data_IF_662240855968
#
_entry.id   IF_662240855968
#
_cell.length_a   1.000
_cell.length_b   1.000
_cell.length_c   1.000
_cell.angle_alpha   90.00
_cell.angle_beta   90.00
_cell.angle_gamma   90.00
#
_symmetry.space_group_name_H-M   'P 1'
#
loop_
_entity.id
_entity.type
_entity.pdbx_description
1 polymer ?
#
# COMPACT_ATOMS: atom_id res chain seq x y z
N UNK A 1 18.83 11.64 -11.36
CA UNK A 1 18.41 13.12 -11.66
C UNK A 1 17.72 12.63 -10.01
N UNK A 2 18.40 13.20 -8.85
CA UNK A 2 17.53 13.25 -7.55
C UNK A 2 17.14 14.68 -7.81
N UNK A 3 16.15 14.81 -7.45
CA UNK A 3 15.23 15.99 -7.30
C UNK A 3 15.94 16.37 -5.99
N UNK A 4 15.10 18.01 -5.57
CA UNK A 4 15.32 18.86 -4.58
C UNK A 4 15.12 18.21 -3.18
N UNK A 5 14.21 16.59 -3.16
CA UNK A 5 13.55 16.40 -2.28
C UNK A 5 14.60 15.19 -1.96
N UNK A 6 15.65 14.64 -2.40
CA UNK A 6 16.30 13.45 -2.85
C UNK A 6 15.51 12.58 -2.71
N UNK A 7 14.82 12.19 -3.55
CA UNK A 7 13.62 11.44 -4.36
C UNK A 7 14.39 10.08 -5.14
N UNK A 8 14.10 9.06 -5.54
CA UNK A 8 14.56 8.36 -6.42
C UNK A 8 13.05 7.86 -6.85
N UNK A 9 13.24 7.76 -8.41
CA UNK A 9 12.35 7.32 -9.16
C UNK A 9 12.77 6.31 -9.37
N UNK A 10 11.70 5.20 -9.27
CA UNK A 10 11.75 3.78 -9.20
C UNK A 10 11.41 3.67 -10.58
N UNK A 11 11.28 2.85 -11.26
CA UNK A 11 10.32 2.49 -13.02
C UNK A 11 9.61 1.06 -12.70
N UNK A 12 8.27 1.18 -13.30
CA UNK A 12 7.57 -0.19 -13.14
C UNK A 12 7.06 -0.01 -14.32
N UNK A 13 7.31 -1.36 -14.66
CA UNK A 13 6.74 -1.85 -16.32
C UNK A 13 5.71 -2.13 -16.08
N UNK A 14 5.03 -1.85 -17.63
CA UNK A 14 3.45 -1.66 -17.94
C UNK A 14 2.66 -2.98 -17.52
N UNK A 15 1.55 -2.51 -17.13
CA UNK A 15 0.82 -4.02 -16.69
C UNK A 15 1.41 -4.90 -15.36
N UNK A 16 2.06 -4.41 -14.34
CA UNK A 16 2.74 -4.93 -13.84
C UNK A 16 2.45 -4.90 -12.61
N UNK A 17 0.75 -5.17 -11.91
CA UNK A 17 0.59 -4.91 -10.70
C UNK A 17 1.26 -5.93 -9.48
N UNK A 18 1.90 -6.95 -9.92
CA UNK A 18 2.63 -7.66 -8.62
C UNK A 18 3.95 -6.98 -8.43
N UNK A 19 4.17 -5.89 -9.22
CA UNK A 19 5.45 -5.29 -8.65
C UNK A 19 5.08 -3.78 -8.09
N UNK A 20 3.74 -3.75 -8.26
CA UNK A 20 3.36 -2.19 -7.49
C UNK A 20 2.46 -2.76 -5.65
N UNK A 21 3.87 -2.17 -5.01
CA UNK A 21 3.55 -2.22 -3.37
C UNK A 21 2.05 -1.86 -3.28
N UNK A 22 1.21 -0.94 -4.01
CA UNK A 22 0.54 0.12 -3.86
C UNK A 22 -1.29 -1.02 -3.60
N UNK A 23 -0.91 -1.81 -4.48
CA UNK A 23 -1.94 -3.42 -4.86
C UNK A 23 -2.32 -4.15 -3.76
N UNK A 24 -1.32 -4.71 -2.53
CA UNK A 24 -1.38 -5.61 -1.63
C UNK A 24 -2.24 -4.39 -0.31
N UNK A 25 -1.57 -2.98 -0.43
CA UNK A 25 -2.21 -2.48 0.60
C UNK A 25 -3.34 -1.48 0.51
N UNK A 26 -4.04 -1.98 -0.94
CA UNK A 26 -5.42 -1.52 -1.05
C UNK A 26 -6.07 -2.63 -0.79
N UNK A 27 -5.25 -4.25 -1.52
CA UNK A 27 -6.57 -5.17 -1.25
C UNK A 27 -6.85 -5.02 0.72
N UNK A 28 -5.21 -5.10 1.60
CA UNK A 28 -5.74 -5.14 2.96
C UNK A 28 -6.60 -3.61 3.23
N UNK A 29 -6.36 -2.68 3.00
CA UNK A 29 -7.62 -1.20 3.21
C UNK A 29 -8.98 -2.19 2.83
N UNK A 30 -9.35 -2.56 1.78
CA UNK A 30 -10.50 -3.01 1.05
C UNK A 30 -11.28 -4.57 2.07
N UNK A 31 -10.31 -4.63 2.21
CA UNK A 31 -10.97 -5.92 3.61
C UNK A 31 -11.29 -5.75 4.82
N UNK A 32 -10.57 -4.56 5.20
CA UNK A 32 -10.64 -4.00 6.40
C UNK A 32 -12.07 -3.40 6.29
N UNK A 33 -12.68 -2.38 5.49
CA UNK A 33 -13.75 -1.86 4.89
C UNK A 33 -14.78 -2.46 4.93
N UNK A 34 -14.49 -3.95 4.10
CA UNK A 34 -15.98 -4.90 4.27
C UNK A 34 -16.28 -5.50 5.39
N UNK A 35 -15.59 -5.31 6.28
CA UNK A 35 -15.54 -5.99 7.87
C UNK A 35 -16.29 -4.97 8.35
N UNK A 36 -15.77 -3.52 8.34
CA UNK A 36 -16.14 -2.22 8.84
C UNK A 36 -17.81 -1.91 7.57
N UNK A 37 -18.27 -2.91 7.42
CA UNK A 37 -19.70 -2.05 6.16
C UNK A 37 -20.31 -0.99 6.27
N UNK A 38 -20.90 -0.94 7.79
CA UNK A 38 -21.85 -0.34 8.10
C UNK A 38 -21.55 1.08 8.45
N UNK A 39 -19.75 1.37 8.37
CA UNK A 39 -19.52 2.44 9.02
C UNK A 39 -19.25 3.19 7.71
N UNK A 40 -20.09 4.34 7.43
CA UNK A 40 -20.14 4.95 6.41
C UNK A 40 -19.10 6.49 6.64
N UNK A 41 -18.31 6.49 7.98
CA UNK A 41 -17.51 7.85 8.15
C UNK A 41 -16.28 7.92 6.91
N UNK A 42 -16.07 8.80 6.47
CA UNK A 42 -15.03 9.32 6.08
C UNK A 42 -13.83 8.66 7.12
N UNK A 43 -13.82 8.28 8.12
CA UNK A 43 -13.11 8.08 9.18
C UNK A 43 -12.90 6.88 9.02
N UNK A 44 -13.32 5.78 8.77
CA UNK A 44 -13.13 4.27 8.51
C UNK A 44 -12.02 3.77 7.92
N UNK A 45 -11.88 4.88 6.56
CA UNK A 45 -10.85 5.07 5.41
C UNK A 45 -8.86 5.22 6.32
N UNK A 46 -9.17 6.36 7.02
CA UNK A 46 -8.39 6.63 8.02
C UNK A 46 -7.78 5.14 9.48
N UNK A 47 -8.87 4.92 9.44
CA UNK A 47 -8.33 3.70 10.46
C UNK A 47 -8.22 2.27 9.61
N UNK A 48 -8.38 1.83 8.25
CA UNK A 48 -8.21 0.73 7.50
C UNK A 48 -6.62 1.22 7.30
N UNK A 49 -6.63 2.58 6.76
CA UNK A 49 -5.06 3.13 6.31
C UNK A 49 -4.03 2.97 7.78
N UNK A 50 -4.51 3.13 9.04
CA UNK A 50 -3.59 3.18 10.24
C UNK A 50 -3.65 1.54 10.86
N UNK A 51 -4.86 0.84 9.77
CA UNK A 51 -4.57 -0.96 10.35
C UNK A 51 -3.35 -1.93 9.50
N UNK A 52 -3.09 -1.16 8.44
CA UNK A 52 -1.23 -1.68 8.19
C UNK A 52 -0.01 -1.49 8.80
N UNK A 53 0.19 -2.22 9.38
CA UNK A 53 1.77 -2.31 10.02
C UNK A 53 2.31 -2.04 9.30
N UNK A 54 3.53 -1.77 10.33
CA UNK A 54 4.82 -1.60 9.38
C UNK A 54 5.13 -2.87 9.08
N UNK A 55 4.98 -4.32 9.62
CA UNK A 55 5.70 -5.43 9.45
C UNK A 55 4.71 -5.78 8.25
N UNK A 56 3.45 -5.50 8.26
CA UNK A 56 2.23 -5.62 6.89
C UNK A 56 2.92 -5.12 6.01
N UNK A 57 3.41 -3.67 5.84
CA UNK A 57 3.90 -2.89 5.14
C UNK A 57 5.43 -3.51 4.49
N UNK A 58 6.46 -3.76 5.20
CA UNK A 58 7.23 -4.54 5.37
C UNK A 58 6.91 -5.68 4.05
N UNK A 59 6.25 -6.65 4.35
CA UNK A 59 5.35 -7.95 3.69
C UNK A 59 5.37 -7.70 2.47
N UNK A 60 4.93 -6.60 2.27
CA UNK A 60 4.20 -6.02 0.61
C UNK A 60 5.45 -5.76 0.16
N UNK A 61 6.21 -5.02 0.66
CA UNK A 61 8.00 -4.78 -0.67
C UNK A 61 8.63 -6.17 -0.61
N UNK A 62 8.75 -7.05 0.39
CA UNK A 62 8.98 -8.23 -0.49
C UNK A 62 8.39 -9.01 -1.05
N UNK A 63 6.62 -8.83 -1.18
CA UNK A 63 6.30 -10.09 -1.95
C UNK A 63 6.49 -9.14 -3.39
N UNK A 64 6.27 -8.22 -3.64
CA UNK A 64 6.45 -7.19 -4.61
C UNK A 64 7.98 -7.18 -5.44
N UNK A 65 9.33 -7.98 -4.49
CA UNK A 65 10.23 -8.33 -5.07
C UNK A 65 11.43 -7.24 -4.67
N UNK A 66 11.15 -6.00 -3.83
CA UNK A 66 11.39 -5.15 -3.59
C UNK A 66 12.45 -5.92 -2.21
N UNK A 67 13.92 -5.72 -2.26
CA UNK A 67 15.20 -6.13 -1.34
C UNK A 67 15.35 -4.91 -0.49
N UNK A 68 15.16 -4.49 0.87
CA UNK A 68 15.07 -3.76 1.44
C UNK A 68 16.04 -4.62 2.30
#
# INVERSE_FOLDING_TARGET
MEDEASCRLIFLPPYSPDLNLIEQAFSAIKAYLRWHWHDMSVSVIGRACHNITPQAAWGFFKASGYVV
#
